data_IF_450906057801
#
_entry.id   IF_450906057801
#
_cell.length_a   1.000
_cell.length_b   1.000
_cell.length_c   1.000
_cell.angle_alpha   90.00
_cell.angle_beta   90.00
_cell.angle_gamma   90.00
#
_symmetry.space_group_name_H-M   'P 1'
#
loop_
_entity.id
_entity.type
_entity.pdbx_description
1 polymer ?
#
# COMPACT_ATOMS: atom_id res chain seq x y z
N UNK A 1 67.96 9.20 -0.80
CA UNK A 1 68.70 8.36 0.47
C UNK A 1 67.95 7.64 1.63
N UNK A 2 68.20 6.78 1.53
CA UNK A 2 67.93 5.62 2.62
C UNK A 2 66.32 5.62 3.69
N UNK A 3 66.07 4.79 3.88
CA UNK A 3 66.23 3.31 4.16
C UNK A 3 65.55 2.55 4.14
N UNK A 4 64.96 1.43 4.27
CA UNK A 4 64.18 0.49 4.49
C UNK A 4 64.29 -0.13 5.74
N UNK A 5 62.92 -0.89 6.30
CA UNK A 5 63.01 -1.31 7.45
C UNK A 5 61.63 -1.96 6.85
N UNK A 6 62.62 -3.72 7.25
CA UNK A 6 61.95 -4.68 7.11
C UNK A 6 61.48 -5.48 8.09
N UNK A 7 60.57 -5.96 9.05
CA UNK A 7 61.26 -6.90 10.11
C UNK A 7 59.92 -8.17 9.65
N UNK A 8 60.24 -9.27 9.63
CA UNK A 8 60.13 -10.62 9.15
C UNK A 8 59.55 -11.26 10.54
N UNK A 9 58.68 -12.45 10.12
CA UNK A 9 59.13 -13.56 11.27
C UNK A 9 58.26 -13.52 12.48
N UNK A 10 57.11 -15.17 12.69
CA UNK A 10 56.96 -16.36 11.60
C UNK A 10 55.94 -17.12 12.44
N UNK A 11 55.45 -17.90 11.71
CA UNK A 11 54.80 -19.54 12.31
C UNK A 11 53.58 -19.50 13.57
N UNK A 12 52.46 -20.24 12.62
CA UNK A 12 52.21 -21.36 13.12
C UNK A 12 51.95 -21.63 14.76
N UNK A 13 50.50 -21.84 15.21
CA UNK A 13 49.69 -23.15 15.47
C UNK A 13 47.97 -22.92 15.09
N UNK A 14 47.87 -23.94 14.38
CA UNK A 14 46.09 -24.72 14.45
C UNK A 14 46.55 -25.49 15.87
N UNK A 15 45.56 -25.42 16.80
CA UNK A 15 44.84 -26.56 17.37
C UNK A 15 43.64 -26.74 17.48
N UNK A 16 43.07 -27.95 17.19
CA UNK A 16 41.76 -28.75 17.20
C UNK A 16 41.25 -28.78 18.78
N UNK A 17 40.25 -28.34 19.14
CA UNK A 17 39.92 -28.85 20.61
C UNK A 17 38.98 -30.06 20.49
N UNK A 18 39.17 -30.93 20.15
CA UNK A 18 38.16 -32.04 20.27
C UNK A 18 37.48 -32.68 21.43
N UNK A 19 36.48 -33.25 21.17
CA UNK A 19 35.28 -33.87 21.91
C UNK A 19 35.47 -34.79 22.35
N UNK A 20 35.47 -35.43 23.91
CA UNK A 20 35.84 -36.50 24.74
C UNK A 20 35.55 -36.36 26.19
N UNK A 21 34.94 -37.13 26.98
CA UNK A 21 34.69 -38.15 27.07
C UNK A 21 33.49 -38.35 28.34
N UNK A 22 32.88 -39.36 29.36
CA UNK A 22 33.16 -40.81 29.00
C UNK A 22 31.60 -41.73 28.94
N UNK A 23 31.07 -42.54 28.62
CA UNK A 23 29.90 -43.15 28.71
C UNK A 23 30.24 -44.17 30.02
N UNK A 24 29.28 -44.11 30.67
CA UNK A 24 29.14 -45.22 31.47
C UNK A 24 27.48 -45.90 31.49
N UNK A 25 28.20 -47.35 30.78
CA UNK A 25 26.57 -48.34 31.23
C UNK A 25 27.16 -48.93 32.26
N UNK A 26 25.89 -49.68 32.91
CA UNK A 26 25.23 -50.58 34.12
C UNK A 26 24.23 -50.52 34.60
N UNK A 27 23.25 -51.59 34.91
CA UNK A 27 22.94 -52.88 33.99
C UNK A 27 22.11 -53.05 35.17
N UNK A 28 20.50 -53.24 34.68
CA UNK A 28 19.63 -54.35 35.08
C UNK A 28 19.01 -54.29 36.11
N UNK A 29 17.51 -55.24 36.54
CA UNK A 29 16.90 -55.54 36.03
C UNK A 29 14.92 -55.05 35.64
N UNK A 30 14.75 -55.41 34.92
CA UNK A 30 12.94 -55.81 34.56
C UNK A 30 12.35 -56.04 35.87
N UNK A 31 10.86 -54.96 35.53
CA UNK A 31 10.05 -55.75 36.29
C UNK A 31 8.86 -54.80 35.20
N UNK A 32 8.00 -56.30 34.35
CA UNK A 32 7.01 -56.19 33.51
C UNK A 32 6.05 -55.88 34.27
N UNK A 33 5.08 -55.13 33.67
CA UNK A 33 3.39 -54.35 33.69
C UNK A 33 3.13 -53.82 32.65
N UNK A 34 2.07 -54.47 32.16
CA UNK A 34 1.03 -54.45 31.29
C UNK A 34 0.61 -52.94 30.67
N UNK A 35 0.25 -52.73 29.86
CA UNK A 35 -0.17 -51.30 29.20
C UNK A 35 -1.36 -51.25 29.39
N UNK A 36 -2.03 -49.90 30.16
CA UNK A 36 -3.23 -49.38 30.38
C UNK A 36 -3.75 -48.27 29.38
N UNK A 37 -4.40 -49.13 28.23
CA UNK A 37 -4.41 -48.39 27.19
C UNK A 37 -6.07 -47.52 27.36
N UNK A 38 -5.76 -46.41 27.86
CA UNK A 38 -7.11 -45.61 27.90
C UNK A 38 -7.21 -45.09 27.19
N UNK A 39 -8.40 -45.29 25.80
CA UNK A 39 -8.98 -45.09 24.65
C UNK A 39 -9.56 -43.63 25.03
N UNK A 40 -9.36 -42.66 24.47
CA UNK A 40 -10.53 -41.45 24.95
C UNK A 40 -10.98 -41.27 23.85
N UNK A 41 -12.06 -42.44 23.41
CA UNK A 41 -13.09 -42.12 21.98
C UNK A 41 -14.46 -43.28 22.33
N UNK A 42 -15.03 -43.25 24.04
CA UNK A 42 -16.38 -43.67 24.01
C UNK A 42 -17.13 -43.05 25.05
N UNK A 43 -16.94 -41.75 24.75
CA UNK A 43 -18.14 -40.45 25.77
C UNK A 43 -18.71 -39.48 24.95
N UNK A 44 -18.42 -40.36 23.53
CA UNK A 44 -19.74 -39.59 22.69
C UNK A 44 -19.96 -40.68 22.13
N UNK A 45 -20.27 -41.82 22.45
CA UNK A 45 -20.64 -42.90 21.36
C UNK A 45 -22.36 -43.21 22.12
N UNK A 46 -22.26 -42.68 23.36
CA UNK A 46 -23.31 -43.46 24.46
C UNK A 46 -24.33 -42.59 24.05
N UNK A 47 -24.77 -40.88 23.98
CA UNK A 47 -25.27 -40.29 23.59
C UNK A 47 -26.45 -40.87 22.62
N UNK A 48 -26.14 -41.57 21.86
CA UNK A 48 -26.87 -41.71 20.51
C UNK A 48 -27.60 -42.82 20.27
N UNK A 49 -27.64 -44.04 21.98
CA UNK A 49 -28.29 -45.03 22.08
C UNK A 49 -29.81 -45.15 21.98
N UNK A 50 -30.55 -44.12 22.20
CA UNK A 50 -32.29 -43.81 22.44
C UNK A 50 -32.71 -43.47 21.93
N UNK A 51 -32.42 -42.81 20.32
CA UNK A 51 -33.07 -41.92 19.51
C UNK A 51 -33.50 -42.81 18.14
N UNK A 52 -34.83 -42.38 17.83
CA UNK A 52 -35.28 -43.83 16.63
C UNK A 52 -34.77 -43.26 15.70
N UNK A 53 -34.43 -44.62 14.69
CA UNK A 53 -33.57 -43.97 13.35
C UNK A 53 -33.79 -42.76 12.89
N UNK A 54 -35.24 -42.36 12.99
CA UNK A 54 -35.96 -41.45 12.29
C UNK A 54 -35.65 -40.08 12.73
N UNK A 55 -35.27 -39.79 14.12
CA UNK A 55 -35.16 -38.79 14.61
C UNK A 55 -33.48 -38.44 14.26
N UNK A 56 -32.39 -39.24 13.89
CA UNK A 56 -31.37 -38.99 13.37
C UNK A 56 -31.30 -38.39 12.19
N UNK A 57 -31.91 -39.07 11.30
CA UNK A 57 -32.01 -38.71 9.89
C UNK A 57 -32.85 -37.37 9.64
N UNK A 58 -34.07 -36.48 10.80
CA UNK A 58 -34.45 -35.80 10.96
C UNK A 58 -33.79 -34.25 11.39
N UNK A 59 -33.05 -34.63 12.36
CA UNK A 59 -31.56 -34.04 12.58
C UNK A 59 -30.69 -33.38 11.96
N UNK A 60 -30.08 -34.52 10.91
CA UNK A 60 -29.20 -34.23 10.01
C UNK A 60 -29.93 -33.46 8.68
N UNK A 61 -30.91 -34.01 8.40
CA UNK A 61 -31.81 -33.22 7.20
C UNK A 61 -32.04 -31.57 7.60
N UNK A 62 -32.32 -31.42 9.13
CA UNK A 62 -32.61 -30.22 9.78
C UNK A 62 -31.19 -28.98 10.11
N UNK A 63 -30.24 -30.06 9.93
CA UNK A 63 -28.87 -29.40 10.02
C UNK A 63 -28.46 -28.92 8.72
N UNK A 64 -28.49 -29.89 7.52
CA UNK A 64 -28.45 -29.44 5.71
C UNK A 64 -29.32 -28.13 5.65
N UNK A 65 -30.89 -28.71 6.27
CA UNK A 65 -31.54 -27.40 5.90
C UNK A 65 -30.77 -25.90 6.50
N UNK A 66 -30.44 -25.68 7.77
CA UNK A 66 -30.06 -24.74 8.29
C UNK A 66 -28.86 -24.52 7.50
N UNK A 67 -27.77 -25.07 7.45
CA UNK A 67 -26.50 -24.47 6.33
C UNK A 67 -26.73 -24.04 4.69
N UNK A 68 -28.05 -24.66 4.27
CA UNK A 68 -28.64 -24.24 3.46
C UNK A 68 -28.99 -22.36 3.10
N UNK A 69 -30.18 -22.48 4.66
CA UNK A 69 -30.60 -21.33 4.78
C UNK A 69 -29.51 -19.80 4.98
N UNK A 70 -28.72 -20.17 5.62
CA UNK A 70 -26.98 -19.68 5.64
C UNK A 70 -26.35 -19.04 4.58
N UNK A 71 -27.36 -18.93 3.26
CA UNK A 71 -26.46 -18.32 1.76
C UNK A 71 -25.80 -17.19 2.48
N UNK A 72 -24.74 -16.83 2.56
CA UNK A 72 -24.62 -15.43 2.47
C UNK A 72 -25.21 -14.75 0.96
N UNK A 73 -25.95 -13.97 1.10
CA UNK A 73 -26.24 -13.01 0.27
C UNK A 73 -25.28 -12.34 -0.09
N UNK A 74 -24.53 -12.45 -1.33
CA UNK A 74 -23.29 -12.08 -1.62
C UNK A 74 -24.19 -10.30 -2.31
N UNK A 75 -24.25 -9.54 -1.62
CA UNK A 75 -24.40 -8.72 -2.82
C UNK A 75 -23.33 -8.40 -3.65
N UNK A 76 -23.35 -8.03 -4.81
CA UNK A 76 -22.81 -7.54 -5.61
C UNK A 76 -22.91 -6.14 -5.82
N UNK A 77 -22.06 -5.50 -5.23
CA UNK A 77 -22.02 -3.86 -5.41
C UNK A 77 -21.80 -3.35 -6.99
N UNK A 78 -23.09 -3.65 -7.97
CA UNK A 78 -22.45 -3.20 -9.14
C UNK A 78 -22.02 -1.65 -8.97
N UNK A 79 -21.29 -1.17 -8.24
CA UNK A 79 -20.55 -0.04 -8.51
C UNK A 79 -19.85 0.20 -9.46
N UNK A 80 -20.12 1.27 -10.20
CA UNK A 80 -19.43 1.10 -11.63
C UNK A 80 -17.76 1.30 -11.97
N UNK A 81 -17.26 0.45 -12.21
CA UNK A 81 -15.98 0.24 -12.26
C UNK A 81 -15.63 1.41 -13.11
N UNK A 82 -14.71 1.94 -13.24
CA UNK A 82 -14.13 3.30 -14.26
C UNK A 82 -12.60 2.50 -14.71
N UNK A 83 -12.49 3.10 -15.83
CA UNK A 83 -11.09 2.82 -16.70
C UNK A 83 -10.14 4.31 -16.77
N UNK A 84 -9.30 3.88 -15.40
CA UNK A 84 -8.19 5.05 -15.37
C UNK A 84 -6.78 4.26 -16.36
N UNK A 85 -6.43 5.45 -17.32
CA UNK A 85 -4.93 5.25 -17.69
C UNK A 85 -4.30 6.67 -17.48
N UNK A 86 -3.27 6.27 -17.12
CA UNK A 86 -2.01 7.16 -16.32
C UNK A 86 -1.03 7.01 -17.08
N UNK A 87 -0.65 8.37 -17.31
CA UNK A 87 0.86 8.29 -18.56
C UNK A 87 1.84 9.13 -17.38
N UNK A 88 2.78 9.04 -17.34
CA UNK A 88 3.75 9.30 -16.52
C UNK A 88 5.10 10.05 -17.14
N UNK A 89 5.33 11.42 -17.26
CA UNK A 89 6.51 11.22 -17.67
C UNK A 89 7.37 11.70 -16.91
N UNK A 90 8.77 11.16 -17.15
CA UNK A 90 9.98 11.06 -16.61
C UNK A 90 10.81 12.36 -16.73
N UNK A 91 11.65 13.34 -16.57
CA UNK A 91 12.14 14.29 -17.06
C UNK A 91 13.57 13.39 -17.81
N UNK A 92 13.81 14.85 -18.80
CA UNK A 92 14.97 14.32 -19.38
C UNK A 92 16.53 14.89 -18.70
N UNK A 93 16.44 15.55 -17.44
CA UNK A 93 18.01 15.65 -16.36
C UNK A 93 18.31 14.87 -16.15
N UNK A 94 20.29 14.85 -15.84
CA UNK A 94 20.88 13.78 -15.97
C UNK A 94 20.15 13.11 -14.45
N UNK A 95 20.13 12.04 -14.15
CA UNK A 95 19.74 10.82 -13.43
C UNK A 95 18.52 11.08 -13.18
N UNK A 96 17.50 11.55 -13.63
CA UNK A 96 16.09 11.50 -13.26
C UNK A 96 15.25 10.65 -13.69
N UNK A 97 15.71 9.45 -13.81
CA UNK A 97 14.70 8.07 -13.81
C UNK A 97 15.19 7.12 -12.71
N UNK A 98 14.15 6.24 -12.06
CA UNK A 98 14.05 5.52 -10.84
C UNK A 98 13.65 4.23 -11.23
N UNK A 99 14.18 3.54 -9.66
CA UNK A 99 14.60 1.72 -9.65
C UNK A 99 12.83 1.74 -8.43
N UNK A 100 12.82 3.04 -8.47
CA UNK A 100 11.84 2.95 -6.75
C UNK A 100 10.59 2.17 -7.18
N UNK A 101 9.50 2.27 -5.92
CA UNK A 101 7.59 1.75 -6.60
C UNK A 101 6.80 2.77 -6.34
N UNK A 102 6.54 3.40 -7.50
CA UNK A 102 5.65 4.65 -7.62
C UNK A 102 3.83 4.54 -7.16
N UNK A 103 3.58 5.20 -5.99
CA UNK A 103 2.23 4.83 -5.42
C UNK A 103 1.74 6.57 -6.37
N UNK A 104 0.19 6.38 -6.95
CA UNK A 104 -0.56 7.38 -7.10
C UNK A 104 -1.95 7.63 -6.29
N UNK A 105 -2.33 8.79 -6.00
CA UNK A 105 -3.82 8.22 -5.01
C UNK A 105 -4.12 10.21 -5.82
N UNK A 106 -5.73 9.73 -6.44
CA UNK A 106 -5.91 10.84 -7.46
C UNK A 106 -7.53 11.18 -6.73
N UNK A 107 -7.87 12.44 -6.52
CA UNK A 107 -8.89 12.69 -6.28
C UNK A 107 -9.84 13.69 -6.63
N UNK A 108 -11.19 13.31 -6.55
CA UNK A 108 -12.23 14.73 -7.49
C UNK A 108 -12.41 16.05 -6.18
N UNK A 109 -13.49 16.25 -6.63
CA UNK A 109 -13.32 17.50 -6.08
C UNK A 109 -14.44 17.78 -4.60
N UNK A 110 -14.77 16.93 -4.24
CA UNK A 110 -15.65 16.30 -3.05
C UNK A 110 -14.10 15.87 -2.15
N UNK A 111 -13.02 15.05 -2.42
CA UNK A 111 -11.93 14.61 -1.45
C UNK A 111 -12.10 13.19 -1.68
N UNK A 112 -12.73 12.35 -2.32
CA UNK A 112 -12.89 11.43 -2.67
C UNK A 112 -11.57 10.98 -3.60
N UNK A 113 -11.44 9.69 -3.25
CA UNK A 113 -10.13 9.10 -3.80
C UNK A 113 -10.16 7.80 -4.71
N UNK A 114 -9.26 7.30 -5.55
CA UNK A 114 -8.60 6.19 -5.86
C UNK A 114 -7.07 6.09 -5.69
N UNK A 115 -6.81 5.38 -4.90
CA UNK A 115 -5.51 4.88 -4.63
C UNK A 115 -4.96 3.49 -4.98
N UNK A 116 -3.69 4.20 -5.74
CA UNK A 116 -2.91 2.61 -6.24
C UNK A 116 -1.35 2.97 -5.59
N UNK A 117 -1.48 1.74 -5.15
CA UNK A 117 0.26 1.44 -4.34
C UNK A 117 1.59 1.14 -4.74
N UNK A 118 1.15 0.96 -6.17
CA UNK A 118 2.02 0.68 -6.95
C UNK A 118 2.00 0.24 -8.76
N UNK A 119 1.87 1.65 -9.03
CA UNK A 119 1.61 1.95 -11.02
C UNK A 119 2.09 0.50 -11.59
N UNK A 120 3.09 0.23 -11.45
CA UNK A 120 3.69 -1.21 -12.39
C UNK A 120 2.98 -2.44 -12.66
N UNK A 121 2.72 -2.80 -10.95
CA UNK A 121 1.80 -3.66 -10.53
C UNK A 121 0.64 -3.80 -11.01
N UNK A 122 -0.03 -2.23 -10.65
CA UNK A 122 -1.76 -2.11 -11.03
C UNK A 122 -1.98 -2.37 -12.65
N UNK A 123 -1.14 -2.01 -13.40
CA UNK A 123 -1.61 -1.96 -15.08
C UNK A 123 -0.67 -1.18 -15.90
N UNK A 124 0.95 -1.92 -15.82
CA UNK A 124 1.91 -1.14 -16.42
C UNK A 124 1.71 -1.94 -17.98
N UNK A 125 1.70 -1.63 -18.80
CA UNK A 125 0.90 -1.26 -20.03
C UNK A 125 2.13 -1.03 -21.29
N UNK A 126 3.77 -1.40 -20.96
CA UNK A 126 4.85 -1.05 -21.92
C UNK A 126 5.37 -2.72 -22.24
N UNK A 127 4.75 -3.68 -21.53
CA UNK A 127 5.15 -4.76 -22.16
C UNK A 127 6.14 -5.65 -21.05
N UNK A 128 6.40 -6.71 -20.84
CA UNK A 128 7.45 -7.87 -20.51
C UNK A 128 8.59 -7.40 -19.61
N UNK A 129 9.24 -7.15 -18.78
CA UNK A 129 10.82 -6.89 -18.85
C UNK A 129 10.88 -5.03 -19.17
N UNK A 130 9.64 -4.48 -19.31
CA UNK A 130 9.85 -3.12 -19.53
C UNK A 130 10.93 -2.77 -17.86
N UNK A 131 11.53 -1.16 -18.70
CA UNK A 131 12.41 -0.72 -17.01
C UNK A 131 11.64 0.60 -17.11
N UNK A 132 10.44 0.82 -16.50
CA UNK A 132 9.69 1.82 -15.92
C UNK A 132 10.71 2.88 -15.59
N UNK A 133 10.00 4.34 -15.54
CA UNK A 133 10.11 5.76 -15.13
C UNK A 133 11.82 5.85 -15.53
N UNK A 134 12.29 5.61 -16.55
CA UNK A 134 13.60 5.70 -17.14
C UNK A 134 13.50 7.13 -17.81
N UNK A 135 14.56 7.94 -17.67
CA UNK A 135 15.18 9.14 -18.24
C UNK A 135 14.71 9.42 -19.16
N UNK A 136 13.65 10.36 -19.47
CA UNK A 136 12.88 11.33 -20.37
C UNK A 136 11.94 10.00 -21.17
N UNK A 137 11.95 8.89 -20.51
CA UNK A 137 10.44 7.97 -20.82
C UNK A 137 8.94 8.43 -20.65
N UNK A 138 7.97 7.91 -21.28
CA UNK A 138 6.41 8.76 -20.97
C UNK A 138 6.21 6.77 -20.97
N UNK A 139 5.78 6.64 -19.75
CA UNK A 139 5.04 5.34 -18.88
C UNK A 139 3.75 5.42 -19.48
N UNK A 140 2.89 4.20 -19.06
CA UNK A 140 2.07 3.91 -19.86
C UNK A 140 1.27 3.12 -18.54
N UNK A 141 -0.05 3.75 -18.07
CA UNK A 141 -0.47 2.63 -16.93
C UNK A 141 -1.81 2.79 -16.71
N UNK A 142 -2.76 1.20 -17.02
CA UNK A 142 -4.15 1.09 -17.15
C UNK A 142 -4.80 0.20 -15.82
N UNK A 143 -5.85 0.45 -15.35
CA UNK A 143 -6.59 -0.45 -14.58
C UNK A 143 -7.78 0.19 -14.18
N UNK A 144 -8.67 -0.91 -13.69
CA UNK A 144 -9.86 -0.51 -13.13
C UNK A 144 -9.93 -0.04 -11.68
N UNK A 145 -10.94 0.38 -11.34
CA UNK A 145 -11.13 0.88 -9.94
C UNK A 145 -12.48 2.58 -9.63
N UNK A 146 -13.29 2.55 -8.46
CA UNK A 146 -14.34 2.78 -8.16
C UNK A 146 -14.33 4.19 -9.29
N UNK A 147 -15.21 4.03 -9.47
CA UNK A 147 -15.86 5.56 -10.63
C UNK A 147 -16.11 6.76 -9.65
N UNK A 148 -15.27 7.93 -9.65
CA UNK A 148 -15.44 9.04 -9.03
C UNK A 148 -16.73 9.63 -9.05
N UNK A 149 -17.50 10.63 -8.73
CA UNK A 149 -18.23 11.54 -8.79
C UNK A 149 -18.23 12.75 -9.31
N UNK A 150 -17.17 13.19 -9.14
CA UNK A 150 -16.47 14.25 -10.35
C UNK A 150 -15.50 14.33 -10.39
N UNK A 151 -14.80 14.69 -11.80
CA UNK A 151 -13.32 14.97 -12.62
C UNK A 151 -12.23 14.82 -11.78
N UNK A 152 -11.41 14.04 -12.22
CA UNK A 152 -10.31 14.51 -11.04
C UNK A 152 -9.74 15.96 -10.95
N UNK A 153 -9.35 16.03 -10.03
CA UNK A 153 -8.69 17.36 -9.65
C UNK A 153 -7.72 18.05 -9.04
N UNK A 154 -7.29 16.67 -7.82
CA UNK A 154 -5.84 17.00 -7.13
C UNK A 154 -4.90 15.53 -7.27
N UNK A 155 -4.00 15.29 -6.90
CA UNK A 155 -2.78 14.32 -7.23
C UNK A 155 -2.19 14.42 -5.92
N UNK A 156 -1.95 13.06 -5.86
CA UNK A 156 -0.38 12.61 -4.29
C UNK A 156 0.68 11.93 -5.36
N UNK A 157 1.53 12.35 -5.94
CA UNK A 157 2.32 11.25 -6.50
C UNK A 157 3.61 11.07 -5.58
N UNK A 158 3.81 9.23 -5.06
CA UNK A 158 4.27 9.23 -4.07
C UNK A 158 5.55 8.18 -4.22
N UNK A 159 6.82 8.37 -4.19
CA UNK A 159 8.50 7.10 -4.57
C UNK A 159 8.06 6.59 -2.72
N UNK A 160 8.73 5.36 -2.92
CA UNK A 160 8.73 4.59 -1.39
C UNK A 160 10.85 4.34 -1.87
N UNK A 161 11.63 5.67 -2.52
CA UNK A 161 12.51 5.50 -2.71
C UNK A 161 13.34 4.59 -2.04
N UNK A 162 12.93 3.68 -2.70
CA UNK A 162 13.78 2.33 -3.15
C UNK A 162 14.39 2.31 -4.16
N UNK A 163 15.70 1.27 -4.18
CA UNK A 163 16.23 0.75 -5.20
C UNK A 163 17.31 1.49 -5.49
N UNK A 164 19.30 0.77 -6.10
CA UNK A 164 20.19 1.37 -6.70
C UNK A 164 19.68 2.84 -7.17
N UNK A 165 18.72 3.60 -7.65
CA UNK A 165 18.27 4.65 -8.42
C UNK A 165 17.30 5.46 -7.61
N UNK A 166 17.19 5.77 -6.49
CA UNK A 166 15.92 6.09 -5.61
C UNK A 166 15.76 7.27 -5.77
N UNK A 167 16.01 8.05 -6.52
CA UNK A 167 15.94 9.86 -6.81
C UNK A 167 15.76 9.62 -8.36
N UNK A 168 14.02 10.05 -8.44
CA UNK A 168 13.09 10.33 -9.82
C UNK A 168 12.83 11.70 -10.02
N UNK A 169 13.15 12.24 -11.09
CA UNK A 169 12.62 13.47 -11.56
C UNK A 169 11.22 13.46 -12.68
N UNK A 170 10.12 14.00 -12.06
CA UNK A 170 8.93 13.83 -12.60
C UNK A 170 8.62 14.88 -13.76
N UNK A 171 8.81 15.07 -14.73
CA UNK A 171 7.47 16.18 -15.62
C UNK A 171 6.54 16.14 -15.36
N UNK A 172 5.58 15.49 -15.74
CA UNK A 172 3.90 15.72 -15.44
C UNK A 172 3.50 14.09 -15.23
N UNK A 173 2.19 14.01 -14.66
CA UNK A 173 1.11 12.83 -14.38
C UNK A 173 0.19 13.32 -15.15
N UNK A 174 -0.68 12.55 -16.41
CA UNK A 174 -1.84 12.66 -16.74
C UNK A 174 -3.05 11.64 -16.72
N UNK A 175 -3.88 11.61 -16.32
CA UNK A 175 -4.92 10.88 -16.24
C UNK A 175 -6.51 11.03 -16.82
N UNK A 176 -6.18 10.10 -17.72
CA UNK A 176 -7.97 10.04 -17.88
C UNK A 176 -8.34 8.87 -17.50
N UNK A 177 -10.13 9.08 -17.29
CA UNK A 177 -11.06 8.18 -16.98
C UNK A 177 -11.95 7.60 -17.99
N UNK A 178 -12.59 6.68 -17.88
CA UNK A 178 -13.35 6.53 -18.72
C UNK A 178 -14.88 5.58 -17.94
N UNK A 179 -15.76 5.75 -17.72
CA UNK A 179 -16.70 4.89 -17.27
C UNK A 179 -17.68 5.00 -18.14
N UNK A 180 -18.53 3.41 -17.72
CA UNK A 180 -19.95 3.45 -18.46
C UNK A 180 -21.04 4.49 -18.50
N UNK A 181 -21.82 5.04 -18.92
CA UNK A 181 -22.50 6.13 -19.29
C UNK A 181 -21.64 7.76 -18.32
N UNK A 182 -20.67 7.63 -17.67
CA UNK A 182 -19.91 9.08 -17.53
C UNK A 182 -19.49 9.49 -18.48
N UNK A 183 -19.26 10.55 -18.79
CA UNK A 183 -18.32 11.52 -19.28
C UNK A 183 -16.91 11.20 -19.11
N UNK A 184 -15.97 11.07 -20.22
CA UNK A 184 -14.73 11.17 -20.12
C UNK A 184 -13.86 12.12 -19.83
N UNK A 185 -13.21 12.40 -18.62
CA UNK A 185 -12.18 12.89 -18.24
C UNK A 185 -11.01 12.87 -17.94
N UNK A 186 -10.34 14.26 -18.66
CA UNK A 186 -9.05 13.94 -18.61
C UNK A 186 -7.85 15.37 -18.11
N UNK A 187 -7.06 15.20 -17.16
CA UNK A 187 -6.43 16.13 -16.56
C UNK A 187 -4.85 15.55 -16.51
N UNK A 188 -4.15 16.79 -16.75
CA UNK A 188 -2.72 16.80 -16.42
C UNK A 188 -2.40 17.55 -15.27
N UNK A 189 -1.26 16.90 -14.43
CA UNK A 189 -0.73 17.35 -13.64
C UNK A 189 0.64 17.75 -13.82
N UNK A 190 1.34 19.11 -13.50
CA UNK A 190 2.36 19.39 -13.88
C UNK A 190 3.58 19.44 -12.47
N UNK A 191 4.29 18.68 -12.41
CA UNK A 191 4.97 17.79 -11.52
C UNK A 191 6.28 19.06 -11.32
N UNK A 192 7.17 18.97 -12.14
CA UNK A 192 8.21 19.25 -12.60
C UNK A 192 9.36 19.23 -11.08
N UNK A 193 9.41 18.41 -10.41
CA UNK A 193 9.80 18.39 -9.16
C UNK A 193 10.58 16.74 -9.19
N UNK A 194 11.90 16.90 -7.91
CA UNK A 194 12.74 15.88 -7.58
C UNK A 194 11.91 14.86 -6.69
N UNK A 195 11.52 13.91 -6.86
CA UNK A 195 11.02 13.01 -5.46
C UNK A 195 12.07 11.83 -5.04
N UNK A 196 12.89 12.46 -4.19
CA UNK A 196 14.12 12.52 -3.49
C UNK A 196 14.41 12.74 -2.38
N UNK A 197 15.33 12.04 -1.37
CA UNK A 197 15.55 12.67 0.16
C UNK A 197 17.09 13.19 -0.42
N UNK A 198 17.72 13.06 -1.52
CA UNK A 198 19.38 13.55 -1.52
C UNK A 198 19.29 14.71 -2.53
N UNK A 199 17.97 15.65 -3.06
CA UNK A 199 17.82 16.56 -3.82
C UNK A 199 16.69 17.20 -3.62
N UNK A 200 17.15 18.60 -3.47
CA UNK A 200 16.06 19.21 -3.31
C UNK A 200 15.03 19.05 -4.06
N UNK A 201 13.01 19.13 -3.86
CA UNK A 201 13.19 19.38 -2.14
C UNK A 201 12.93 18.53 -0.81
N UNK A 202 13.86 17.10 -1.30
CA UNK A 202 14.09 16.74 -0.24
C UNK A 202 12.71 16.02 0.24
N UNK A 203 11.71 15.37 -0.64
CA UNK A 203 10.30 14.76 -0.64
C UNK A 203 10.32 13.88 -1.78
N UNK A 204 9.62 13.11 -0.81
CA UNK A 204 9.48 11.22 -1.73
C UNK A 204 7.99 11.72 -2.46
N UNK A 205 7.39 12.60 -2.30
CA UNK A 205 5.93 13.03 -2.46
C UNK A 205 5.59 14.71 -3.04
N UNK A 206 5.01 14.79 -4.23
CA UNK A 206 4.43 15.49 -4.46
C UNK A 206 2.80 15.34 -4.86
N UNK A 207 2.62 16.69 -4.34
CA UNK A 207 0.98 17.29 -3.89
C UNK A 207 0.57 18.18 -5.62
N UNK A 208 -0.57 18.31 -6.10
CA UNK A 208 -1.14 19.40 -6.96
C UNK A 208 -2.68 19.19 -6.32
N UNK A 209 -3.13 20.75 -6.26
CA UNK A 209 -4.44 20.02 -5.98
C UNK A 209 -4.84 21.58 -6.91
N UNK A 210 -5.70 21.06 -8.07
CA UNK A 210 -6.35 22.16 -8.87
C UNK A 210 -7.72 22.25 -8.63
N UNK A 211 -8.15 21.63 -7.33
CA UNK A 211 -9.87 21.54 -7.23
C UNK A 211 -10.92 23.00 -6.74
N UNK A 212 -11.15 23.21 -7.64
CA UNK A 212 -12.44 24.27 -7.37
C UNK A 212 -12.40 24.42 -6.13
N UNK A 213 -12.13 25.98 -4.91
CA UNK A 213 -12.38 25.89 -4.18
C UNK A 213 -13.89 25.83 -3.36
N UNK A 214 -14.62 25.86 -4.33
CA UNK A 214 -16.56 25.83 -3.98
C UNK A 214 -17.00 24.50 -3.42
N UNK A 215 -15.95 23.81 -3.17
CA UNK A 215 -16.19 22.20 -2.45
C UNK A 215 -15.76 22.04 -1.21
N UNK A 216 -14.80 22.53 -0.99
CA UNK A 216 -14.26 22.64 0.38
C UNK A 216 -14.71 23.45 1.94
N UNK A 217 -16.06 24.49 1.00
CA UNK A 217 -16.65 25.05 1.72
C UNK A 217 -17.84 25.14 2.30
N UNK A 218 -18.18 23.98 2.69
CA UNK A 218 -19.62 24.05 3.86
C UNK A 218 -19.20 23.95 5.36
N UNK A 219 -18.04 24.96 5.77
CA UNK A 219 -17.49 25.02 7.07
C UNK A 219 -18.40 26.77 7.37
N UNK A 220 -19.18 26.95 8.33
CA UNK A 220 -20.33 28.25 8.46
C UNK A 220 -19.65 29.17 8.57
N UNK A 221 -19.15 30.07 7.83
CA UNK A 221 -19.13 31.87 7.88
C UNK A 221 -19.21 32.33 9.46
N UNK A 222 -19.09 32.07 10.58
CA UNK A 222 -19.25 33.01 11.79
C UNK A 222 -18.61 34.52 11.79
N UNK A 223 -19.11 35.00 10.62
CA UNK A 223 -19.15 36.68 10.66
C UNK A 223 -18.77 37.22 11.78
N UNK A 224 -17.43 37.43 12.20
CA UNK A 224 -16.90 38.22 14.07
C UNK A 224 -16.97 39.33 13.34
N UNK A 225 -18.13 40.14 13.34
CA UNK A 225 -18.63 41.48 13.39
C UNK A 225 -18.03 42.42 13.88
N UNK A 226 -16.66 42.69 13.38
CA UNK A 226 -15.87 43.82 13.62
C UNK A 226 -16.01 45.51 14.15
N UNK A 227 -16.93 45.65 14.53
CA UNK A 227 -17.13 47.43 15.28
C UNK A 227 -15.65 48.18 15.12
N UNK A 228 -15.36 48.82 13.87
CA UNK A 228 -14.33 49.76 13.55
C UNK A 228 -15.60 50.97 14.24
N UNK A 229 -14.89 52.06 14.77
CA UNK A 229 -15.50 53.38 15.07
C UNK A 229 -14.92 54.22 14.18
N UNK A 230 -16.48 55.22 14.08
CA UNK A 230 -15.85 56.47 13.72
C UNK A 230 -15.06 57.40 14.12
N UNK A 231 -14.11 57.79 13.96
CA UNK A 231 -13.50 59.33 14.24
C UNK A 231 -13.50 60.07 13.48
N UNK A 232 -14.60 61.33 13.49
CA UNK A 232 -14.85 62.21 12.64
C UNK A 232 -13.77 63.27 12.91
N UNK A 233 -12.52 63.75 12.58
CA UNK A 233 -11.64 64.93 12.98
C UNK A 233 -12.41 65.90 11.80
N UNK A 234 -12.98 67.05 12.37
CA UNK A 234 -13.19 68.03 11.51
C UNK A 234 -12.07 69.51 11.93
N UNK A 235 -11.68 70.32 10.91
CA UNK A 235 -11.18 72.05 11.36
C UNK A 235 -9.61 72.12 11.46
N UNK A 236 -8.89 72.55 10.75
CA UNK A 236 -9.03 74.13 10.78
C UNK A 236 -8.75 74.65 9.28
N UNK A 237 -9.01 75.62 9.08
CA UNK A 237 -8.51 76.61 8.14
C UNK A 237 -7.54 77.21 8.27
N UNK A 238 -6.29 78.08 7.39
CA UNK A 238 -6.08 79.28 7.04
C UNK A 238 -4.61 79.36 6.42
N UNK A 239 -5.00 80.54 5.49
CA UNK A 239 -3.89 81.26 4.40
C UNK A 239 -3.47 80.58 3.11
#
# INVERSE_FOLDING_TARGET
MIRWSRSQDKTIKQNPTTSHFPNIKNSYPDKILPPFRSNPDQTLIFLAQKMAPNTFTLLLLLSLLLSLAFSPIAFSDDDPDCVYTVYVRTGSIWKGGTDSVISLRVYDAYGEYVEISNLEAWGGLMGPGYNYYERGNLDIFSGRGACLASPICALNLTSDGSGDHHGWYCNYVEVTVTGVHTPCSQVQFTVEQWLALDTAPYELTAIRNYCPEFAAGKGTDRKVDGRASETKTAAVSSQ
#
